data_IF_782133671817
#
_entry.id   IF_782133671817
#
_cell.length_a   1.000
_cell.length_b   1.000
_cell.length_c   1.000
_cell.angle_alpha   90.00
_cell.angle_beta   90.00
_cell.angle_gamma   90.00
#
_symmetry.space_group_name_H-M   'P 1'
#
loop_
_entity.id
_entity.type
_entity.pdbx_description
1 polymer ?
#
# COMPACT_ATOMS: atom_id res chain seq x y z
N UNK A 1 14.14 -19.08 38.31
CA UNK A 1 12.87 -18.81 37.31
C UNK A 1 12.59 -17.63 36.34
N UNK A 2 12.90 -16.60 36.54
CA UNK A 2 12.25 -15.72 35.65
C UNK A 2 12.67 -15.80 34.11
N UNK A 3 13.83 -15.95 33.96
CA UNK A 3 14.35 -16.04 32.91
C UNK A 3 14.10 -17.21 32.12
N UNK A 4 13.06 -17.97 32.43
CA UNK A 4 12.44 -19.16 31.77
C UNK A 4 11.08 -18.77 31.10
N UNK A 5 10.34 -17.83 32.19
CA UNK A 5 9.07 -17.44 31.78
C UNK A 5 8.99 -16.21 30.83
N UNK A 6 10.48 -15.56 30.74
CA UNK A 6 10.89 -14.61 29.58
C UNK A 6 10.87 -15.54 27.88
N UNK A 7 11.84 -16.31 28.57
CA UNK A 7 11.93 -17.40 26.98
C UNK A 7 10.78 -18.04 26.51
N UNK A 8 10.47 -18.69 27.64
CA UNK A 8 8.57 -18.67 26.95
C UNK A 8 7.44 -17.95 26.48
N UNK A 9 7.40 -16.97 27.09
CA UNK A 9 7.15 -15.76 26.05
C UNK A 9 7.34 -15.19 24.90
N UNK A 10 8.95 -14.90 24.82
CA UNK A 10 9.44 -14.74 23.24
C UNK A 10 9.59 -16.39 22.15
N UNK A 11 8.99 -17.55 22.78
CA UNK A 11 8.90 -18.52 21.61
C UNK A 11 6.98 -18.55 21.21
N UNK A 12 6.51 -18.23 22.57
CA UNK A 12 4.99 -17.64 22.42
C UNK A 12 5.00 -16.52 20.75
N UNK A 13 5.40 -15.49 21.16
CA UNK A 13 5.47 -14.23 20.34
C UNK A 13 6.02 -14.63 19.12
N UNK A 14 6.86 -15.52 18.94
CA UNK A 14 7.86 -16.24 17.37
C UNK A 14 6.75 -16.98 16.83
N UNK A 15 5.86 -18.12 17.49
CA UNK A 15 5.20 -18.82 16.88
C UNK A 15 3.69 -17.93 16.24
N UNK A 16 3.22 -17.26 17.24
CA UNK A 16 2.17 -16.67 16.45
C UNK A 16 2.44 -15.67 15.47
N UNK A 17 3.35 -15.06 15.07
CA UNK A 17 4.16 -14.31 14.37
C UNK A 17 4.42 -15.17 13.31
N UNK A 18 4.89 -16.28 12.98
CA UNK A 18 5.07 -17.59 12.18
C UNK A 18 3.23 -17.76 11.35
N UNK A 19 2.49 -17.81 12.66
CA UNK A 19 1.22 -18.24 12.06
C UNK A 19 0.85 -17.13 11.23
N UNK A 20 0.40 -15.83 11.78
CA UNK A 20 -0.08 -14.69 10.68
C UNK A 20 0.80 -14.25 9.72
N UNK A 21 2.16 -14.98 9.34
CA UNK A 21 2.68 -15.28 8.49
C UNK A 21 2.40 -16.11 7.15
N UNK A 22 2.16 -17.29 7.89
CA UNK A 22 1.17 -18.58 6.76
C UNK A 22 -0.29 -18.12 6.62
N UNK A 23 -0.86 -17.48 7.26
CA UNK A 23 -1.94 -16.80 7.04
C UNK A 23 -1.72 -15.77 5.91
N UNK A 24 -1.02 -14.77 6.14
CA UNK A 24 -0.69 -13.98 5.44
C UNK A 24 -0.16 -14.41 3.50
N UNK A 25 0.35 -15.28 4.07
CA UNK A 25 0.35 -16.03 2.35
C UNK A 25 -0.57 -16.71 2.10
N UNK A 26 -1.64 -17.20 2.95
CA UNK A 26 -2.55 -17.92 2.24
C UNK A 26 -3.76 -17.06 0.96
N UNK A 27 -3.74 -15.93 2.47
CA UNK A 27 -4.67 -14.92 1.64
C UNK A 27 -4.03 -14.42 0.94
N UNK A 28 -2.79 -14.12 0.47
CA UNK A 28 -2.36 -13.65 -0.77
C UNK A 28 -2.13 -14.62 -1.83
N UNK A 29 -2.42 -15.57 -1.85
CA UNK A 29 -2.68 -16.50 -2.85
C UNK A 29 -3.80 -17.07 -3.15
N UNK A 30 -5.11 -16.75 -2.50
CA UNK A 30 -6.32 -16.82 -3.02
C UNK A 30 -6.90 -15.72 -3.53
N UNK A 31 -5.89 -13.79 -3.67
CA UNK A 31 -6.56 -13.27 -4.33
C UNK A 31 -5.82 -12.89 -5.32
N UNK A 32 -4.72 -14.60 -5.73
CA UNK A 32 -4.31 -14.38 -7.18
C UNK A 32 -4.71 -15.34 -7.74
N UNK A 33 -5.31 -16.15 -7.47
CA UNK A 33 -6.28 -17.30 -7.56
C UNK A 33 -5.62 -18.57 -7.79
N UNK A 34 -3.99 -18.56 -6.72
CA UNK A 34 -3.28 -19.55 -6.84
C UNK A 34 -3.79 -20.35 -5.24
N UNK A 35 -3.56 -21.58 -5.14
CA UNK A 35 -4.16 -22.45 -3.62
C UNK A 35 -3.10 -22.22 -2.81
N UNK A 36 -4.10 -21.76 -1.66
CA UNK A 36 -4.00 -21.49 -0.53
C UNK A 36 -2.77 -22.43 0.70
N UNK A 37 -3.16 -23.88 0.30
CA UNK A 37 -2.77 -25.15 1.35
C UNK A 37 -1.13 -24.78 0.46
N UNK A 38 -0.93 -24.96 -0.71
CA UNK A 38 0.66 -24.44 -1.09
C UNK A 38 1.41 -23.47 -0.68
N UNK A 39 0.68 -22.25 -0.47
CA UNK A 39 1.24 -21.28 0.22
C UNK A 39 2.21 -21.13 1.03
N UNK A 40 3.42 -20.72 1.01
CA UNK A 40 3.88 -20.37 2.25
C UNK A 40 5.40 -18.59 2.19
N UNK A 41 4.96 -18.35 3.34
CA UNK A 41 5.52 -17.36 3.63
C UNK A 41 7.15 -17.12 2.77
N UNK A 42 7.54 -16.32 2.15
CA UNK A 42 9.37 -16.36 1.99
C UNK A 42 10.19 -16.12 3.15
N UNK A 43 10.95 -17.21 3.06
CA UNK A 43 12.16 -17.09 3.85
C UNK A 43 13.05 -15.84 4.56
N UNK A 44 12.65 -14.68 3.65
CA UNK A 44 13.28 -13.41 3.36
C UNK A 44 12.49 -12.85 4.30
N UNK A 45 11.07 -12.84 4.29
CA UNK A 45 10.16 -11.93 5.42
C UNK A 45 10.62 -11.94 6.56
N UNK A 46 10.90 -10.72 7.02
CA UNK A 46 11.21 -9.91 8.06
C UNK A 46 9.81 -9.01 8.73
N UNK A 47 8.92 -9.69 9.91
CA UNK A 47 8.31 -9.43 10.66
C UNK A 47 8.53 -8.29 12.31
N UNK A 48 8.39 -6.81 12.10
CA UNK A 48 8.82 -6.36 13.48
C UNK A 48 8.38 -7.06 14.72
N UNK A 49 9.08 -7.22 15.56
CA UNK A 49 8.58 -8.04 17.10
C UNK A 49 7.57 -6.78 18.10
N UNK A 50 7.75 -5.23 17.55
CA UNK A 50 7.40 -4.18 18.40
C UNK A 50 6.25 -3.70 17.41
N UNK A 51 6.21 -3.24 16.49
CA UNK A 51 5.23 -3.67 15.48
C UNK A 51 4.97 -4.92 14.24
N UNK A 52 4.15 -5.61 13.96
CA UNK A 52 4.23 -6.09 13.13
C UNK A 52 3.44 -6.06 12.15
N UNK A 53 3.05 -4.89 12.09
CA UNK A 53 2.31 -4.46 10.72
C UNK A 53 3.21 -3.34 9.85
N UNK A 54 4.05 -2.28 10.30
CA UNK A 54 5.77 -2.11 9.44
C UNK A 54 5.97 -3.05 8.87
N UNK A 55 6.63 -2.55 7.55
CA UNK A 55 7.70 -2.92 6.70
C UNK A 55 8.81 -2.18 6.86
N UNK A 56 9.76 -2.85 5.97
CA UNK A 56 11.19 -2.72 5.51
C UNK A 56 10.92 -2.13 4.19
N UNK A 57 10.72 -0.70 4.07
CA UNK A 57 10.54 0.04 2.93
C UNK A 57 12.35 0.31 2.27
N UNK A 58 12.29 0.68 0.88
CA UNK A 58 13.19 1.63 0.49
C UNK A 58 13.06 2.69 0.48
N UNK A 59 13.80 3.92 1.10
CA UNK A 59 13.61 5.36 1.32
C UNK A 59 15.00 6.03 0.69
N UNK A 60 15.26 6.75 0.44
CA UNK A 60 16.37 7.89 0.04
C UNK A 60 18.00 7.08 -0.22
N UNK A 61 17.63 5.89 -1.10
CA UNK A 61 18.73 4.43 -1.27
C UNK A 61 19.03 4.10 0.06
N UNK A 62 18.46 4.24 1.14
CA UNK A 62 18.50 3.31 2.41
C UNK A 62 17.15 2.58 3.01
N UNK A 63 17.15 1.61 3.65
CA UNK A 63 15.75 0.80 4.04
C UNK A 63 15.41 1.09 5.20
N UNK A 64 14.12 1.99 5.65
CA UNK A 64 13.54 2.15 6.73
C UNK A 64 12.09 1.27 7.17
N UNK A 65 12.24 0.70 8.33
CA UNK A 65 10.98 0.56 8.93
C UNK A 65 10.17 1.23 9.31
N UNK A 66 9.05 1.20 8.67
CA UNK A 66 7.49 2.26 7.96
C UNK A 66 6.32 1.80 7.54
N UNK A 67 5.37 2.41 6.84
CA UNK A 67 4.55 2.78 6.33
C UNK A 67 4.64 3.19 5.19
N UNK A 68 3.69 3.19 4.27
CA UNK A 68 3.22 4.35 3.42
C UNK A 68 1.50 5.14 3.88
N UNK A 69 2.20 5.97 3.20
CA UNK A 69 0.63 7.10 3.54
C UNK A 69 0.01 7.96 2.96
N UNK A 70 -1.24 8.21 2.50
CA UNK A 70 -1.72 8.22 0.88
C UNK A 70 -2.87 9.60 2.07
N UNK A 71 -2.76 10.63 1.28
CA UNK A 71 -3.47 11.88 1.81
C UNK A 71 -4.49 12.56 0.62
N UNK A 72 -5.89 13.02 0.68
CA UNK A 72 -6.39 13.67 -0.09
C UNK A 72 -6.41 15.20 0.42
N UNK A 73 -6.36 16.03 -0.20
CA UNK A 73 -6.75 17.31 0.36
C UNK A 73 -7.50 18.02 -0.71
N UNK A 74 -9.06 18.41 -0.61
CA UNK A 74 -9.21 19.74 -0.84
C UNK A 74 -8.87 20.82 -1.51
N UNK A 75 -8.52 21.14 -2.89
CA UNK A 75 -7.78 22.14 -3.59
C UNK A 75 -8.35 23.82 -2.77
N UNK A 76 -9.79 23.91 -2.93
CA UNK A 76 -10.25 25.10 -2.73
C UNK A 76 -10.34 25.64 -0.89
N UNK A 77 -10.69 24.92 -0.34
CA UNK A 77 -10.48 24.58 0.95
C UNK A 77 -9.35 24.31 2.18
N UNK A 78 -8.12 23.82 1.59
CA UNK A 78 -7.15 23.25 1.78
C UNK A 78 -7.69 21.37 3.15
N UNK A 79 -8.79 21.43 2.90
CA UNK A 79 -9.05 20.63 4.16
C UNK A 79 -8.74 19.19 3.53
N UNK A 80 -7.95 18.40 4.29
CA UNK A 80 -7.91 17.03 4.24
C UNK A 80 -9.33 16.08 4.24
N UNK A 81 -9.59 15.61 3.13
CA UNK A 81 -10.62 14.96 2.75
C UNK A 81 -10.83 13.17 2.53
N UNK A 82 -9.66 12.60 2.44
CA UNK A 82 -8.90 11.30 2.80
C UNK A 82 -7.55 11.28 2.82
N UNK A 83 -7.96 10.15 3.66
CA UNK A 83 -6.48 9.37 4.41
C UNK A 83 -6.57 8.03 4.68
N UNK A 84 -5.35 7.45 4.10
CA UNK A 84 -5.07 6.08 4.20
C UNK A 84 -3.64 5.69 4.54
N UNK A 85 -3.15 4.92 5.54
CA UNK A 85 -1.93 4.36 6.21
C UNK A 85 -1.74 2.93 5.34
N UNK A 86 -0.89 2.41 4.50
CA UNK A 86 -0.37 0.75 3.82
C UNK A 86 1.07 0.25 3.78
N UNK A 87 0.73 -0.68 3.58
CA UNK A 87 1.92 -1.68 3.97
C UNK A 87 2.59 -1.55 2.19
N UNK A 88 2.04 -0.68 1.55
CA UNK A 88 2.73 -0.96 -0.40
C UNK A 88 3.75 0.01 -0.18
N UNK A 89 5.30 -0.34 -0.70
CA UNK A 89 6.24 0.57 -0.43
C UNK A 89 6.09 1.20 -1.59
N UNK A 90 5.17 1.79 -2.55
CA UNK A 90 4.63 2.41 -3.95
C UNK A 90 3.09 2.99 -3.67
N UNK A 91 3.05 3.99 -4.23
CA UNK A 91 1.32 4.63 -4.51
C UNK A 91 0.55 4.29 -5.16
N UNK A 92 1.32 3.59 -6.37
CA UNK A 92 0.98 2.78 -7.66
C UNK A 92 -0.71 1.44 -6.50
N UNK A 93 -1.73 2.06 -7.45
CA UNK A 93 -2.85 1.14 -6.84
C UNK A 93 -3.81 1.76 -5.76
N UNK A 94 -2.55 2.99 -4.95
CA UNK A 94 -3.67 3.42 -4.38
C UNK A 94 -4.31 4.61 -4.97
N UNK A 95 -4.57 5.19 -5.98
CA UNK A 95 -5.27 6.26 -6.97
C UNK A 95 -7.06 5.81 -6.46
N UNK A 96 -7.58 4.91 -7.06
CA UNK A 96 -8.83 4.27 -7.12
C UNK A 96 -9.64 4.36 -5.41
N UNK A 97 -8.25 3.43 -4.27
CA UNK A 97 -8.95 3.56 -3.04
C UNK A 97 -9.27 4.70 -2.69
N UNK A 98 -8.20 5.73 -3.18
CA UNK A 98 -8.38 7.40 -2.31
C UNK A 98 -9.53 7.91 -2.85
N UNK A 99 -9.96 7.87 -4.48
CA UNK A 99 -11.32 8.12 -4.85
C UNK A 99 -12.74 7.86 -4.17
N UNK A 100 -12.84 6.85 -3.70
CA UNK A 100 -13.65 5.97 -3.20
C UNK A 100 -14.01 6.31 -1.65
N UNK A 101 -12.30 6.58 -0.94
CA UNK A 101 -12.41 7.29 0.15
C UNK A 101 -13.15 8.54 0.42
N UNK A 102 -12.39 9.53 -1.16
CA UNK A 102 -13.22 10.76 -0.99
C UNK A 102 -14.87 10.65 -0.84
N UNK A 103 -15.02 9.93 -2.17
CA UNK A 103 -16.70 10.04 -2.20
C UNK A 103 -17.33 8.97 -0.68
N UNK A 104 -16.93 8.42 0.03
CA UNK A 104 -17.45 7.91 1.13
C UNK A 104 -17.53 8.88 2.10
N UNK A 105 -16.40 9.90 1.93
CA UNK A 105 -16.43 10.58 3.41
C UNK A 105 -16.88 12.20 3.05
N UNK A 106 -17.16 12.77 1.58
CA UNK A 106 -17.86 13.80 1.89
C UNK A 106 -19.20 13.76 0.89
N UNK A 107 -19.44 12.33 0.50
CA UNK A 107 -21.01 12.56 -0.45
C UNK A 107 -20.56 12.69 -1.94
N UNK A 108 -19.11 13.34 -1.95
CA UNK A 108 -18.74 14.04 -3.54
C UNK A 108 -17.79 12.90 -4.52
N UNK A 109 -17.91 12.70 -5.23
CA UNK A 109 -17.06 12.47 -6.30
C UNK A 109 -16.22 13.49 -7.13
N UNK A 110 -14.64 13.56 -7.10
CA UNK A 110 -14.06 14.90 -7.26
C UNK A 110 -13.81 14.98 -8.94
N UNK A 111 -14.73 16.50 -9.04
CA UNK A 111 -14.54 16.39 -10.36
C UNK A 111 -13.14 16.47 -11.20
N UNK A 112 -12.08 16.60 -10.57
CA UNK A 112 -10.53 17.19 -11.20
C UNK A 112 -9.77 16.05 -10.33
N UNK A 113 -8.81 15.67 -10.45
CA UNK A 113 -7.46 14.97 -9.49
C UNK A 113 -6.10 15.25 -10.17
N UNK A 114 -5.09 15.95 -9.19
CA UNK A 114 -4.07 15.82 -9.36
C UNK A 114 -3.34 14.86 -8.55
N UNK A 115 -2.16 14.21 -8.91
CA UNK A 115 -1.32 13.21 -7.71
C UNK A 115 -0.08 12.99 -8.68
N UNK A 116 1.31 12.89 -7.87
CA UNK A 116 2.78 12.55 -8.41
C UNK A 116 2.42 11.25 -9.08
N UNK A 117 3.99 10.90 -10.06
CA UNK A 117 3.77 9.95 -11.09
C UNK A 117 4.00 8.55 -10.15
N UNK A 118 4.19 8.65 -9.03
CA UNK A 118 4.12 7.05 -8.14
C UNK A 118 2.62 7.14 -8.51
N UNK A 119 1.57 7.71 -7.68
CA UNK A 119 0.53 7.02 -8.50
C UNK A 119 -0.17 6.61 -9.86
N UNK A 120 0.73 6.61 -10.77
CA UNK A 120 0.71 6.18 -12.32
C UNK A 120 0.71 4.74 -12.02
N UNK A 121 -1.12 4.37 -12.75
CA UNK A 121 -0.83 2.89 -12.92
C UNK A 121 -2.28 3.05 -14.38
N UNK A 122 -2.17 2.95 -15.27
CA UNK A 122 -3.63 2.99 -16.14
C UNK A 122 -4.91 2.33 -15.40
N UNK A 123 -4.68 0.92 -14.75
CA UNK A 123 -5.92 0.55 -14.58
C UNK A 123 -6.61 0.80 -13.54
N UNK A 124 -6.21 1.96 -12.92
CA UNK A 124 -6.24 2.69 -11.76
C UNK A 124 -7.28 3.79 -11.92
N UNK A 125 -6.39 4.83 -12.96
CA UNK A 125 -6.59 5.84 -14.01
C UNK A 125 -7.84 5.69 -14.62
N UNK A 126 -8.04 4.55 -15.46
CA UNK A 126 -9.58 4.20 -16.03
C UNK A 126 -10.29 4.02 -15.21
N UNK A 127 -10.39 3.31 -14.39
CA UNK A 127 -11.22 3.16 -13.11
C UNK A 127 -11.90 4.37 -11.93
N UNK A 128 -10.98 5.45 -12.23
CA UNK A 128 -12.01 6.56 -12.15
C UNK A 128 -12.02 7.77 -12.97
N UNK A 129 -11.06 7.55 -13.98
CA UNK A 129 -12.22 8.27 -14.86
C UNK A 129 -13.35 8.03 -15.47
N UNK A 130 -13.43 6.69 -15.92
CA UNK A 130 -14.87 5.96 -15.47
C UNK A 130 -15.79 6.76 -14.63
N UNK A 131 -15.34 6.87 -13.50
CA UNK A 131 -16.17 8.21 -12.57
C UNK A 131 -17.06 9.55 -12.99
N UNK A 132 -15.90 10.30 -13.89
CA UNK A 132 -16.07 11.66 -14.17
C UNK A 132 -15.23 12.10 -13.59
N UNK A 133 -13.97 12.03 -13.26
CA UNK A 133 -12.63 12.62 -13.25
C UNK A 133 -11.72 12.83 -13.64
N UNK A 134 -11.23 14.27 -14.00
CA UNK A 134 -10.40 14.47 -14.94
C UNK A 134 -9.11 14.72 -14.32
N UNK A 135 -8.19 13.48 -14.84
CA UNK A 135 -6.75 13.16 -14.01
C UNK A 135 -5.67 14.04 -14.51
N UNK A 136 -4.87 14.59 -13.81
CA UNK A 136 -3.99 15.34 -13.84
C UNK A 136 -2.54 14.62 -13.35
N UNK A 137 -2.28 13.30 -13.72
CA UNK A 137 -0.89 12.54 -13.29
C UNK A 137 -0.18 12.58 -14.07
N UNK A 138 0.97 12.97 -13.59
CA UNK A 138 2.37 12.28 -14.48
C UNK A 138 3.04 11.37 -14.60
N UNK A 139 3.34 11.14 -15.91
CA UNK A 139 3.88 9.71 -16.22
C UNK A 139 5.18 9.48 -15.54
N UNK A 140 5.21 8.41 -15.50
CA UNK A 140 6.39 7.65 -14.58
C UNK A 140 7.82 8.11 -15.96
N UNK A 141 8.94 8.58 -15.51
CA UNK A 141 10.22 9.22 -16.14
C UNK A 141 10.31 7.87 -17.31
N UNK A 142 10.65 8.25 -18.42
CA UNK A 142 11.09 7.94 -20.04
C UNK A 142 12.33 7.88 -20.00
N UNK A 143 13.57 6.72 -20.02
CA UNK A 143 14.85 6.84 -20.90
C UNK A 143 14.85 7.84 -21.41
N UNK A 144 16.54 8.70 -21.42
CA UNK A 144 16.35 9.50 -22.40
C UNK A 144 16.51 8.64 -23.89
N UNK A 145 15.67 9.64 -24.71
CA UNK A 145 15.28 9.35 -25.85
C UNK A 145 13.82 8.17 -26.46
N UNK A 146 13.35 7.93 -25.22
CA UNK A 146 12.20 7.17 -25.44
C UNK A 146 10.92 8.17 -25.22
N UNK A 147 9.62 8.51 -25.82
CA UNK A 147 8.51 9.31 -26.00
C UNK A 147 7.55 8.99 -24.70
N UNK A 148 7.29 10.36 -24.20
CA UNK A 148 6.43 9.54 -23.11
C UNK A 148 4.98 8.59 -23.26
N UNK A 149 4.89 7.85 -23.00
CA UNK A 149 3.67 6.68 -22.85
C UNK A 149 2.44 7.76 -22.44
N UNK A 150 1.70 7.70 -23.62
CA UNK A 150 0.26 8.22 -23.09
C UNK A 150 -0.39 8.04 -21.63
N UNK A 151 -0.84 8.97 -20.99
CA UNK A 151 -2.51 8.18 -20.08
C UNK A 151 -2.94 6.89 -21.11
#
# INVERSE_FOLDING_TARGET
MALAAEKEKRLKRIRKAQQELEQEAREKAEQKGQKPEEAKPNSKVQRNFTDPESRIMPRGGSFQQSYNAQVAVDADTQLIVAQAVGQSPSDARQLEPMVKQVEANTGLVPKQLSADSGYFCREDMEQVEQRGVELFVAPVRSKHGQEPTPA
#
